data_IF_007984509446
#
_entry.id   IF_007984509446
#
_cell.length_a   1.000
_cell.length_b   1.000
_cell.length_c   1.000
_cell.angle_alpha   90.00
_cell.angle_beta   90.00
_cell.angle_gamma   90.00
#
_symmetry.space_group_name_H-M   'P 1'
#
loop_
_entity.id
_entity.type
_entity.pdbx_description
1 polymer ?
#
# COMPACT_ATOMS: atom_id res chain seq x y z
N UNK A 1 15.56 -2.04 -17.71
CA UNK A 1 15.06 -3.67 -18.15
C UNK A 1 13.17 -3.32 -17.67
N UNK A 2 12.53 -2.78 -16.91
CA UNK A 2 11.47 -2.61 -16.34
C UNK A 2 10.81 -0.90 -17.16
N UNK A 3 11.67 0.45 -17.66
CA UNK A 3 11.25 1.04 -18.47
C UNK A 3 10.85 0.23 -20.05
N UNK A 4 11.71 -0.86 -20.11
CA UNK A 4 11.70 -1.27 -22.06
C UNK A 4 10.45 -2.27 -21.78
N UNK A 5 9.65 -2.89 -20.98
CA UNK A 5 8.96 -4.09 -20.54
C UNK A 5 7.48 -2.81 -20.57
N UNK A 6 7.56 -1.39 -19.92
CA UNK A 6 6.23 -0.71 -19.81
C UNK A 6 6.33 -0.14 -21.45
N UNK A 7 7.29 0.10 -22.11
CA UNK A 7 7.25 0.76 -23.15
C UNK A 7 7.21 -0.03 -24.70
N UNK A 8 6.77 -1.46 -24.35
CA UNK A 8 7.16 -2.49 -25.30
C UNK A 8 5.28 -2.45 -26.04
N UNK A 9 5.38 -2.59 -27.21
CA UNK A 9 3.90 -2.27 -27.79
C UNK A 9 3.50 -4.34 -27.61
N UNK A 10 4.48 -4.75 -27.74
CA UNK A 10 3.52 -6.16 -27.79
C UNK A 10 3.85 -6.78 -26.44
N UNK A 11 3.80 -5.95 -25.31
CA UNK A 11 3.83 -6.44 -23.33
C UNK A 11 2.94 -6.57 -23.38
N UNK A 12 2.23 -7.06 -22.41
CA UNK A 12 0.57 -7.80 -21.87
C UNK A 12 0.49 -6.38 -21.48
N UNK A 13 -0.86 -5.84 -21.23
CA UNK A 13 -1.05 -4.98 -20.50
C UNK A 13 -0.96 -4.87 -18.51
N UNK A 14 -1.04 -6.51 -18.41
CA UNK A 14 -0.16 -6.74 -16.97
C UNK A 14 0.69 -6.90 -16.98
N UNK A 15 1.80 -6.95 -17.79
CA UNK A 15 3.17 -7.09 -17.79
C UNK A 15 3.46 -5.30 -17.81
N UNK A 16 3.18 -4.50 -18.27
CA UNK A 16 3.51 -3.12 -17.90
C UNK A 16 2.71 -2.93 -16.80
N UNK A 17 1.64 -3.40 -16.17
CA UNK A 17 0.76 -3.05 -15.03
C UNK A 17 1.84 -3.18 -13.78
N UNK A 18 2.80 -4.33 -14.30
CA UNK A 18 3.75 -5.13 -13.53
C UNK A 18 4.93 -4.21 -13.31
N UNK A 19 5.09 -4.15 -14.55
CA UNK A 19 6.39 -2.80 -14.40
C UNK A 19 6.17 -1.51 -14.00
N UNK A 20 5.07 -0.94 -14.35
CA UNK A 20 4.57 0.34 -12.95
C UNK A 20 4.11 0.22 -12.17
N UNK A 21 4.40 -0.84 -11.64
CA UNK A 21 4.13 -0.56 -9.67
C UNK A 21 5.29 -0.97 -9.57
N UNK A 22 6.43 -1.98 -10.00
CA UNK A 22 7.52 -2.40 -9.82
C UNK A 22 8.60 -0.55 -9.74
N UNK A 23 8.07 -0.31 -10.68
CA UNK A 23 9.10 1.08 -10.92
C UNK A 23 8.42 2.16 -9.91
N UNK A 24 7.40 2.29 -9.46
CA UNK A 24 7.10 2.80 -8.28
C UNK A 24 7.17 2.81 -6.94
N UNK A 25 7.16 1.22 -6.60
CA UNK A 25 7.90 0.88 -5.39
C UNK A 25 9.32 1.27 -5.20
N UNK A 26 10.04 1.02 -6.19
CA UNK A 26 11.34 1.68 -6.34
C UNK A 26 11.52 3.05 -6.35
N UNK A 27 10.60 3.71 -5.85
CA UNK A 27 10.52 5.20 -6.23
C UNK A 27 10.42 5.77 -7.35
N UNK A 28 10.39 5.80 -8.55
CA UNK A 28 10.19 6.13 -10.05
C UNK A 28 8.97 7.40 -9.90
N UNK A 29 9.17 8.60 -9.98
CA UNK A 29 8.05 9.22 -9.60
C UNK A 29 7.31 9.41 -11.34
N UNK A 30 8.13 9.34 -12.12
CA UNK A 30 7.15 9.23 -13.52
C UNK A 30 6.24 8.36 -13.64
N UNK A 31 6.02 7.38 -12.87
CA UNK A 31 5.33 6.23 -13.02
C UNK A 31 3.60 6.63 -12.22
N UNK A 32 3.91 7.44 -11.25
CA UNK A 32 2.50 8.21 -10.36
C UNK A 32 1.24 8.41 -11.15
N UNK A 33 1.18 9.04 -12.32
CA UNK A 33 -0.07 9.33 -13.24
C UNK A 33 -0.52 7.64 -13.47
N UNK A 34 0.17 6.89 -14.26
CA UNK A 34 -0.15 5.75 -13.59
C UNK A 34 -0.77 5.01 -12.96
N UNK A 35 -0.40 5.05 -12.01
CA UNK A 35 -0.59 4.20 -10.84
C UNK A 35 -2.05 4.82 -10.35
N UNK A 36 -2.22 5.96 -10.56
CA UNK A 36 -3.24 6.80 -9.45
C UNK A 36 -4.45 5.72 -10.07
N UNK A 37 -4.35 5.76 -12.17
CA UNK A 37 -5.19 5.39 -13.17
C UNK A 37 -5.70 3.93 -12.51
N UNK A 38 -4.32 3.44 -12.28
CA UNK A 38 -4.33 1.38 -12.04
C UNK A 38 -5.09 1.38 -10.40
N UNK A 39 -5.64 2.66 -9.85
CA UNK A 39 -6.57 2.43 -8.68
C UNK A 39 -8.06 2.05 -9.03
N UNK A 40 -8.27 2.15 -10.33
CA UNK A 40 -9.46 1.85 -10.80
C UNK A 40 -9.95 0.39 -11.21
N UNK A 41 -8.60 -0.33 -11.59
CA UNK A 41 -8.56 -2.12 -11.90
C UNK A 41 -8.25 -2.60 -10.86
N UNK A 42 -9.62 -3.68 -10.70
CA UNK A 42 -9.63 -4.59 -9.55
C UNK A 42 -8.47 -5.74 -9.44
N UNK A 43 -7.95 -5.42 -10.46
CA UNK A 43 -6.42 -7.02 -10.43
C UNK A 43 -5.14 -6.19 -10.03
N UNK A 44 -5.48 -4.80 -9.90
CA UNK A 44 -3.86 -4.09 -9.56
C UNK A 44 -3.90 -2.67 -8.93
N UNK A 45 -4.98 -2.55 -8.07
CA UNK A 45 -6.14 -1.40 -7.12
C UNK A 45 -4.52 -1.84 -6.31
N UNK A 46 -4.44 -2.84 -5.66
CA UNK A 46 -4.35 -3.00 -4.22
C UNK A 46 -2.37 -2.81 -4.25
N UNK A 47 -1.52 -3.01 -5.20
CA UNK A 47 -0.07 -2.99 -5.89
C UNK A 47 -0.53 -1.46 -6.39
N UNK A 48 -1.20 -0.94 -6.72
CA UNK A 48 -1.13 0.45 -7.32
C UNK A 48 -1.04 1.25 -6.09
N UNK A 49 -2.14 1.01 -4.80
CA UNK A 49 -2.05 1.98 -3.67
C UNK A 49 -0.24 1.81 -2.92
N UNK A 50 -0.30 0.23 -2.98
CA UNK A 50 1.14 0.38 -1.87
C UNK A 50 2.44 0.81 -2.85
N UNK A 51 2.36 1.28 -4.03
CA UNK A 51 3.53 1.54 -5.07
C UNK A 51 3.29 3.61 -4.46
N UNK A 52 2.43 3.90 -4.60
CA UNK A 52 2.25 5.18 -4.73
C UNK A 52 2.18 5.44 -3.27
N UNK A 53 1.67 4.64 -1.83
CA UNK A 53 2.25 4.78 -0.53
C UNK A 53 3.97 4.80 -0.16
N UNK A 54 4.61 3.74 -1.11
CA UNK A 54 6.13 3.81 -1.23
C UNK A 54 6.49 5.04 -1.78
N UNK A 55 5.62 5.73 -3.12
CA UNK A 55 5.96 7.00 -3.63
C UNK A 55 6.49 8.57 -2.88
N UNK A 56 5.45 8.15 -1.30
CA UNK A 56 5.18 9.06 -0.38
C UNK A 56 6.11 9.20 0.30
N UNK A 57 6.79 7.84 0.92
CA UNK A 57 7.47 7.79 1.32
C UNK A 57 8.81 8.38 1.18
N UNK A 58 9.47 7.46 -0.28
CA UNK A 58 10.81 7.76 -0.83
C UNK A 58 11.03 9.41 -1.43
N UNK A 59 9.97 10.51 -1.64
CA UNK A 59 10.00 11.82 -1.49
C UNK A 59 9.68 12.60 -0.21
N UNK A 60 9.60 11.96 0.67
CA UNK A 60 8.97 12.15 2.19
C UNK A 60 8.24 13.53 1.59
N UNK A 61 7.09 13.43 0.83
CA UNK A 61 6.24 14.13 0.75
C UNK A 61 4.91 14.01 1.50
N UNK A 62 3.72 14.97 1.41
CA UNK A 62 3.04 14.77 2.18
C UNK A 62 2.17 14.58 0.68
N UNK A 63 0.98 12.97 1.12
CA UNK A 63 0.50 12.52 0.21
C UNK A 63 -0.37 13.91 -0.57
N UNK A 64 -0.61 13.76 -2.03
CA UNK A 64 -1.50 14.47 -3.01
C UNK A 64 -2.65 14.47 -2.78
N UNK A 65 -3.77 15.55 -3.57
CA UNK A 65 -5.23 15.14 -3.26
C UNK A 65 -5.39 13.95 -4.62
N UNK A 66 -4.45 13.58 -5.64
CA UNK A 66 -4.60 12.19 -6.27
C UNK A 66 -3.85 10.97 -5.49
N UNK A 67 -3.40 10.98 -4.64
CA UNK A 67 -3.32 9.66 -3.89
C UNK A 67 -4.46 9.46 -3.16
N UNK A 68 -5.58 10.08 -2.94
CA UNK A 68 -6.59 10.20 -1.64
C UNK A 68 -7.25 8.10 -2.22
N UNK A 69 -7.61 8.68 -3.70
CA UNK A 69 -8.15 6.98 -3.82
C UNK A 69 -7.41 5.65 -3.23
N UNK A 70 -6.25 5.87 -2.90
CA UNK A 70 -5.28 4.88 -2.30
C UNK A 70 -5.83 4.40 -1.02
N UNK A 71 -6.06 5.07 0.03
CA UNK A 71 -6.32 5.06 1.45
C UNK A 71 -7.44 4.34 1.23
N UNK A 72 -8.80 3.95 0.83
CA UNK A 72 -9.59 3.27 0.96
C UNK A 72 -9.22 2.03 0.54
N UNK A 73 -8.52 1.98 -0.82
CA UNK A 73 -7.89 0.22 -1.23
C UNK A 73 -6.86 -0.45 -0.03
N UNK A 74 -6.26 0.61 0.47
CA UNK A 74 -5.46 0.09 1.77
C UNK A 74 -6.39 -0.26 3.01
N UNK A 75 -7.29 0.25 3.28
CA UNK A 75 -7.97 -0.29 4.51
C UNK A 75 -8.44 -1.36 4.34
N UNK A 76 -9.91 -1.62 2.92
CA UNK A 76 -9.73 -2.87 2.49
C UNK A 76 -9.20 -3.97 2.56
N UNK A 77 -7.68 -3.99 2.57
CA UNK A 77 -6.65 -4.77 2.37
C UNK A 77 -6.20 -5.12 4.02
N UNK A 78 -6.40 -4.52 4.85
CA UNK A 78 -6.56 -4.49 6.63
C UNK A 78 -7.17 -6.05 7.00
N UNK A 79 -8.90 -6.57 6.14
CA UNK A 79 -9.07 -7.55 6.45
C UNK A 79 -8.81 -9.01 5.71
N UNK A 80 -7.69 -8.69 5.02
CA UNK A 80 -6.92 -10.03 4.01
C UNK A 80 -6.02 -10.00 4.85
N UNK A 81 -5.71 -11.13 5.84
CA UNK A 81 -4.41 -11.79 6.18
C UNK A 81 -3.02 -11.70 5.67
N UNK A 82 -2.90 -11.94 4.37
CA UNK A 82 -1.61 -12.00 3.69
C UNK A 82 -1.59 -10.61 3.16
N UNK A 83 -2.32 -9.52 3.23
CA UNK A 83 -2.09 -8.27 2.95
C UNK A 83 -1.87 -7.12 3.92
N UNK A 84 -2.57 -7.61 4.97
CA UNK A 84 -2.93 -6.72 6.29
C UNK A 84 -1.64 -6.31 6.58
N UNK A 85 -0.62 -6.53 6.55
CA UNK A 85 0.77 -5.72 7.77
C UNK A 85 1.31 -4.91 6.07
N UNK A 86 1.78 -5.06 4.59
CA UNK A 86 1.61 -4.42 4.17
C UNK A 86 0.70 -3.30 4.15
N UNK A 87 -0.46 -3.87 4.11
CA UNK A 87 -1.85 -2.22 4.25
C UNK A 87 -1.92 -1.42 5.04
N UNK A 88 -0.63 -1.62 6.60
CA UNK A 88 -1.07 -1.12 7.52
C UNK A 88 0.44 -0.08 7.50
N UNK A 89 1.11 -0.69 6.90
CA UNK A 89 2.58 0.10 6.37
C UNK A 89 2.66 1.04 5.59
N UNK A 90 1.64 0.38 4.18
CA UNK A 90 1.37 1.71 3.24
C UNK A 90 0.37 2.87 3.94
N UNK A 91 -0.83 2.42 4.50
CA UNK A 91 -1.08 3.53 5.36
C UNK A 91 -0.79 4.54 5.67
N UNK A 92 0.01 4.20 6.77
CA UNK A 92 1.43 4.96 7.64
C UNK A 92 2.17 5.31 6.74
N UNK A 93 2.50 4.81 5.35
CA UNK A 93 3.57 6.15 4.65
C UNK A 93 2.94 6.83 3.82
N UNK A 94 1.59 6.76 3.51
CA UNK A 94 1.13 7.45 2.43
C UNK A 94 0.45 8.52 3.56
N UNK A 95 0.29 8.86 5.15
CA UNK A 95 -0.06 9.50 6.23
C UNK A 95 0.56 9.47 7.25
N UNK A 96 1.54 9.77 7.50
CA UNK A 96 2.14 10.06 8.78
C UNK A 96 1.49 9.69 9.93
N UNK A 97 0.77 10.59 10.19
CA UNK A 97 -0.46 11.54 10.54
C UNK A 97 -1.81 10.70 11.19
N UNK A 98 -1.94 9.56 10.25
CA UNK A 98 -3.27 9.05 10.30
C UNK A 98 -3.87 8.77 11.66
N UNK A 99 -4.85 8.75 11.75
CA UNK A 99 -5.82 8.28 12.85
C UNK A 99 -6.19 7.20 13.24
N UNK A 100 -5.20 6.41 14.06
CA UNK A 100 -5.60 5.15 13.90
C UNK A 100 -6.45 4.87 14.14
N UNK A 101 -7.97 5.13 14.98
CA UNK A 101 -8.74 4.84 15.55
C UNK A 101 -9.90 4.17 15.13
N UNK A 102 -10.13 4.59 13.85
CA UNK A 102 -11.39 3.82 12.79
C UNK A 102 -10.89 2.63 12.67
N UNK A 103 -9.51 2.53 12.46
CA UNK A 103 -8.58 0.87 11.93
C UNK A 103 -8.73 -0.39 13.04
N UNK A 104 -8.37 0.10 14.17
CA UNK A 104 -7.67 -0.54 14.83
C UNK A 104 -9.19 -1.17 15.50
N UNK A 105 -10.60 -0.90 15.63
CA UNK A 105 -11.53 -1.87 15.95
C UNK A 105 -11.59 -3.83 15.39
N UNK A 106 -11.42 -3.72 14.02
CA UNK A 106 -11.39 -4.73 13.08
C UNK A 106 -10.06 -5.80 13.63
N UNK A 107 -9.19 -5.23 13.60
CA UNK A 107 -8.05 -5.72 13.82
C UNK A 107 -7.97 -6.01 15.03
N UNK A 108 -8.61 -5.80 16.04
CA UNK A 108 -8.12 -5.78 17.54
C UNK A 108 -9.20 -7.18 17.95
N UNK A 109 -10.46 -7.33 17.38
CA UNK A 109 -11.15 -8.43 16.56
C UNK A 109 -10.27 -9.52 16.58
N UNK A 110 -9.86 -9.32 15.39
CA UNK A 110 -8.74 -10.67 15.39
C UNK A 110 -7.84 -10.75 15.98
N UNK A 111 -7.63 -10.30 16.84
CA UNK A 111 -6.11 -10.59 17.50
C UNK A 111 -7.19 -11.39 18.96
N UNK A 112 -8.56 -10.86 19.42
CA UNK A 112 -8.81 -11.62 20.25
C UNK A 112 -9.62 -12.94 19.77
N UNK A 113 -9.86 -13.53 18.70
CA UNK A 113 -10.80 -14.51 17.97
C UNK A 113 -10.20 -15.41 17.22
N UNK A 114 -9.00 -14.74 16.08
CA UNK A 114 -8.16 -15.35 15.39
C UNK A 114 -7.53 -16.26 16.10
N UNK A 115 -7.08 -17.24 15.05
CA UNK A 115 -5.69 -18.26 15.00
C UNK A 115 -4.71 -17.39 15.14
N UNK A 116 -3.31 -18.45 15.67
CA UNK A 116 -1.83 -17.49 15.87
C UNK A 116 -1.74 -17.15 14.60
N UNK A 117 -1.74 -17.32 13.46
CA UNK A 117 -1.38 -17.51 12.29
C UNK A 117 -2.29 -15.54 11.47
N UNK A 118 -3.22 -15.31 12.06
CA UNK A 118 -3.85 -14.52 11.60
C UNK A 118 -3.59 -13.45 12.58
N UNK A 119 -3.34 -13.79 14.11
CA UNK A 119 -2.92 -12.68 15.14
C UNK A 119 -1.92 -12.36 14.82
N UNK A 120 -1.18 -12.94 14.75
CA UNK A 120 0.26 -12.31 14.61
C UNK A 120 0.25 -11.27 13.72
N UNK A 121 0.09 -11.24 12.75
CA UNK A 121 0.21 -10.02 11.23
C UNK A 121 -0.73 -9.27 12.02
N UNK A 122 -2.01 -9.46 12.55
CA UNK A 122 -3.03 -8.06 13.19
C UNK A 122 -2.21 -7.36 13.91
N UNK A 123 -1.67 -8.56 15.06
CA UNK A 123 -1.00 -7.15 16.21
C UNK A 123 0.21 -6.41 15.45
N UNK A 124 0.79 -6.85 14.45
CA UNK A 124 1.99 -5.78 13.72
C UNK A 124 1.45 -5.10 13.07
N UNK A 125 0.52 -5.20 12.05
CA UNK A 125 -0.48 -4.22 11.53
C UNK A 125 -0.73 -3.21 12.79
N UNK A 126 -1.83 -3.69 14.03
CA UNK A 126 -1.75 -2.36 15.28
C UNK A 126 -0.82 -1.96 15.15
N UNK A 127 0.46 -2.38 15.48
CA UNK A 127 1.61 -1.88 16.23
C UNK A 127 2.33 -0.87 15.17
N UNK A 128 2.43 -1.00 13.94
CA UNK A 128 2.43 -0.56 12.74
C UNK A 128 1.46 1.12 12.56
N UNK A 129 0.08 1.18 12.90
CA UNK A 129 -1.03 1.95 12.91
C UNK A 129 -0.62 3.28 13.84
N UNK A 130 -0.59 2.46 15.14
CA UNK A 130 -0.83 3.11 16.67
C UNK A 130 0.18 3.28 17.30
N UNK A 131 1.82 2.68 16.68
CA UNK A 131 3.38 3.30 17.22
C UNK A 131 3.97 4.26 16.43
N UNK A 132 4.96 4.56 16.80
CA UNK A 132 5.72 5.81 16.23
C UNK A 132 5.71 5.33 14.81
N UNK A 133 5.53 6.83 13.43
CA UNK A 133 5.43 6.43 12.68
C UNK A 133 6.86 6.56 11.97
N UNK A 134 7.89 6.50 12.71
CA UNK A 134 9.40 5.97 12.00
C UNK A 134 9.02 4.44 11.81
N UNK A 135 8.09 3.75 12.35
CA UNK A 135 8.21 1.99 12.72
C UNK A 135 7.99 1.48 11.21
N UNK A 136 6.89 2.31 10.04
CA UNK A 136 6.78 1.74 9.06
C UNK A 136 8.08 1.79 8.13
N UNK A 137 9.30 2.66 8.56
CA UNK A 137 10.42 2.74 8.05
C UNK A 137 11.24 1.42 7.40
N UNK A 138 10.75 0.64 8.23
CA UNK A 138 11.68 -0.91 8.67
C UNK A 138 11.14 -1.74 7.76
N UNK A 139 11.88 -2.92 7.45
CA UNK A 139 11.55 -4.25 6.56
C UNK A 139 11.92 -5.34 7.41
#
# INVERSE_FOLDING_TARGET
MLDQVRGNPRASADDKARATVALGIAGRADVTGALRDMLGDPHFNAFAAEALAELAAHAARPSTPGDAPARPVLERQLASPPLRVFAARALRRLDPAIDPSALLPPLLEVVRAGRDVERIPAAEAILLLAGPAGWSAFD
#
